data_IF_062193357869
#
_entry.id   IF_062193357869
#
_cell.length_a   1.000
_cell.length_b   1.000
_cell.length_c   1.000
_cell.angle_alpha   90.00
_cell.angle_beta   90.00
_cell.angle_gamma   90.00
#
_symmetry.space_group_name_H-M   'P 1'
#
loop_
_entity.id
_entity.type
_entity.pdbx_description
1 polymer ?
#
# COMPACT_ATOMS: atom_id res chain seq x y z
N UNK A 1 4.02 -32.12 11.79
CA UNK A 1 3.95 -32.54 10.03
C UNK A 1 5.07 -33.76 10.24
N UNK A 2 4.66 -34.64 9.45
CA UNK A 2 5.25 -35.99 9.60
C UNK A 2 6.00 -36.08 8.59
N UNK A 3 7.70 -36.23 8.60
CA UNK A 3 8.66 -36.29 8.01
C UNK A 3 9.06 -36.81 6.33
N UNK A 4 8.22 -38.18 6.54
CA UNK A 4 8.29 -38.37 5.48
C UNK A 4 7.26 -38.78 4.41
N UNK A 5 6.51 -37.35 4.35
CA UNK A 5 5.68 -36.72 3.33
C UNK A 5 6.16 -36.09 2.43
N UNK A 6 6.49 -36.61 1.70
CA UNK A 6 6.29 -35.08 -0.20
C UNK A 6 5.22 -34.39 0.16
N UNK A 7 5.59 -33.06 0.35
CA UNK A 7 4.78 -32.03 0.41
C UNK A 7 5.03 -31.06 -1.05
N UNK A 8 4.30 -31.26 -1.71
CA UNK A 8 4.30 -30.13 -2.49
C UNK A 8 3.40 -28.82 -2.49
N UNK A 9 3.81 -27.51 -3.05
CA UNK A 9 3.10 -26.51 -3.01
C UNK A 9 2.13 -26.19 -3.86
N UNK A 10 1.05 -25.72 -3.32
CA UNK A 10 -0.11 -25.42 -4.34
C UNK A 10 -0.12 -24.32 -5.15
N UNK A 11 0.12 -24.51 -6.50
CA UNK A 11 0.48 -23.04 -7.61
C UNK A 11 -0.73 -22.29 -7.66
N UNK A 12 -1.91 -22.72 -7.42
CA UNK A 12 -3.17 -22.07 -7.18
C UNK A 12 -3.25 -21.41 -5.97
N UNK A 13 -2.20 -21.75 -4.93
CA UNK A 13 -2.26 -21.49 -3.68
C UNK A 13 -1.65 -19.94 -3.38
N UNK A 14 -0.47 -19.96 -4.33
CA UNK A 14 0.28 -18.87 -4.51
C UNK A 14 0.54 -18.11 -5.32
N UNK A 15 -0.65 -18.57 -6.30
CA UNK A 15 -1.07 -17.65 -7.17
C UNK A 15 -2.52 -16.92 -6.65
N UNK A 16 -3.16 -17.13 -5.29
CA UNK A 16 -3.96 -17.16 -4.69
C UNK A 16 -3.16 -15.49 -3.78
N UNK A 17 -2.17 -16.02 -2.99
CA UNK A 17 -1.19 -15.27 -2.32
C UNK A 17 -0.17 -13.99 -2.90
N UNK A 18 -0.04 -14.52 -4.18
CA UNK A 18 0.26 -13.24 -4.91
C UNK A 18 -0.44 -11.84 -5.20
N UNK A 19 -1.80 -12.27 -5.69
CA UNK A 19 -3.19 -11.76 -6.29
C UNK A 19 -3.13 -10.50 -4.75
N UNK A 20 -3.60 -11.41 -3.56
CA UNK A 20 -3.88 -10.69 -2.28
C UNK A 20 -2.87 -9.79 -1.96
N UNK A 21 -1.52 -10.12 -2.25
CA UNK A 21 -0.54 -9.10 -2.03
C UNK A 21 -0.50 -7.59 -2.76
N UNK A 22 -0.61 -8.10 -4.33
CA UNK A 22 -0.71 -7.47 -5.08
C UNK A 22 -1.66 -6.24 -4.88
N UNK A 23 -3.25 -6.87 -4.07
CA UNK A 23 -4.16 -5.87 -4.16
C UNK A 23 -3.52 -5.26 -3.14
N UNK A 24 -3.55 -5.59 -1.71
CA UNK A 24 -3.63 -4.91 -0.85
C UNK A 24 -2.01 -4.02 -0.24
N UNK A 25 -0.95 -3.89 -1.40
CA UNK A 25 0.00 -3.49 -1.70
C UNK A 25 -0.47 -1.35 -2.34
N UNK A 26 -1.65 -1.85 -3.13
CA UNK A 26 -2.11 -0.49 -3.42
C UNK A 26 -2.96 0.38 -2.33
N UNK A 27 -3.46 1.04 -1.94
CA UNK A 27 -4.19 2.02 -1.25
C UNK A 27 -5.81 2.05 -2.23
N UNK A 28 -5.58 2.52 -3.60
CA UNK A 28 -6.95 2.24 -4.40
C UNK A 28 -7.36 1.37 -4.61
N UNK A 29 -6.83 0.31 -4.62
CA UNK A 29 -7.10 -0.94 -4.41
C UNK A 29 -7.99 -1.77 -3.38
N UNK A 30 -7.51 -1.08 -2.28
CA UNK A 30 -7.92 -1.48 -1.06
C UNK A 30 -9.79 -1.13 -0.89
N UNK A 31 -8.99 0.52 -1.22
CA UNK A 31 -10.38 1.13 -1.23
C UNK A 31 -11.82 0.24 -2.35
N UNK A 32 -11.00 0.42 -3.62
CA UNK A 32 -12.25 -0.36 -4.46
C UNK A 32 -12.86 -1.98 -4.01
N UNK A 33 -12.19 -2.46 -3.41
CA UNK A 33 -12.66 -3.59 -3.13
C UNK A 33 -13.70 -3.95 -2.15
N UNK A 34 -13.39 -2.50 -1.24
CA UNK A 34 -13.81 -2.18 0.17
C UNK A 34 -15.29 -1.65 -0.54
N UNK A 35 -15.31 -0.58 -1.28
CA UNK A 35 -17.05 -0.45 -2.05
C UNK A 35 -17.44 -1.95 -2.60
N UNK A 36 -17.06 -2.67 -3.16
CA UNK A 36 -17.15 -4.43 -3.95
C UNK A 36 -18.28 -4.51 -2.39
N UNK A 37 -16.93 -4.77 -1.70
CA UNK A 37 -17.63 -5.53 -0.32
C UNK A 37 -19.05 -4.76 0.36
N UNK A 38 -19.25 -3.80 0.77
CA UNK A 38 -20.12 -3.09 0.76
C UNK A 38 -21.12 -2.86 0.05
N UNK A 39 -21.32 -3.18 -1.27
CA UNK A 39 -22.40 -3.37 -2.08
C UNK A 39 -22.79 -4.46 -2.04
N UNK A 40 -22.29 -5.59 -1.48
CA UNK A 40 -22.64 -7.03 -1.23
C UNK A 40 -23.36 -7.27 -0.56
N UNK A 41 -22.63 -6.22 0.95
CA UNK A 41 -22.97 -6.45 2.35
C UNK A 41 -24.63 -5.86 2.80
N UNK A 42 -24.82 -4.64 2.09
CA UNK A 42 -25.77 -3.80 2.01
C UNK A 42 -27.18 -4.28 1.69
N UNK A 43 -27.20 -5.39 0.29
CA UNK A 43 -28.05 -6.03 -0.70
C UNK A 43 -28.71 -7.05 0.31
N UNK A 44 -27.06 -8.06 0.84
CA UNK A 44 -27.53 -9.17 1.26
C UNK A 44 -28.11 -8.83 2.79
N UNK A 45 -27.84 -7.97 3.25
CA UNK A 45 -28.79 -8.11 5.09
C UNK A 45 -29.82 -7.88 5.14
N UNK A 46 -31.16 -7.59 4.07
CA UNK A 46 -32.00 -7.95 4.32
C UNK A 46 -33.08 -8.96 3.21
N UNK A 47 -33.64 -9.51 3.31
CA UNK A 47 -34.64 -10.14 2.21
C UNK A 47 -35.49 -8.83 1.22
N UNK A 48 -35.93 -7.87 1.99
CA UNK A 48 -36.32 -6.98 1.50
C UNK A 48 -34.97 -6.34 0.07
N UNK A 49 -33.78 -5.63 1.02
CA UNK A 49 -32.99 -4.89 0.35
C UNK A 49 -32.27 -6.14 -1.17
N UNK A 50 -32.56 -7.27 -0.99
CA UNK A 50 -32.22 -8.10 -1.85
C UNK A 50 -33.24 -8.00 -2.85
N UNK A 51 -34.58 -7.88 -2.67
CA UNK A 51 -35.75 -7.97 -3.37
C UNK A 51 -35.46 -6.77 -4.38
N UNK A 52 -35.39 -5.86 -4.08
CA UNK A 52 -34.89 -4.28 -4.89
C UNK A 52 -33.69 -4.49 -5.79
N UNK A 53 -32.69 -5.24 -5.21
CA UNK A 53 -31.36 -5.36 -6.28
C UNK A 53 -31.79 -6.70 -7.73
N UNK A 54 -32.44 -7.76 -7.22
CA UNK A 54 -33.64 -8.41 -8.35
C UNK A 54 -34.44 -7.70 -9.55
N UNK A 55 -34.98 -7.10 -8.56
CA UNK A 55 -36.32 -6.04 -9.45
C UNK A 55 -35.53 -5.60 -10.52
N UNK A 56 -33.82 -5.07 -10.04
CA UNK A 56 -33.21 -4.15 -11.76
C UNK A 56 -32.57 -4.76 -11.99
N UNK A 57 -31.84 -6.01 -11.45
CA UNK A 57 -31.11 -6.79 -11.98
C UNK A 57 -31.28 -8.13 -12.69
N UNK A 58 -31.28 -8.35 -13.79
CA UNK A 58 -31.87 -9.58 -14.43
C UNK A 58 -31.07 -10.27 -14.59
N UNK A 59 -29.74 -10.32 -14.43
CA UNK A 59 -28.05 -11.01 -14.91
C UNK A 59 -27.59 -11.17 -14.17
N UNK A 60 -26.30 -11.33 -14.24
CA UNK A 60 -25.68 -11.33 -13.26
C UNK A 60 -25.76 -11.08 -11.67
N UNK A 61 -25.79 -12.39 -10.66
CA UNK A 61 -26.46 -11.56 -9.31
C UNK A 61 -24.77 -11.40 -8.30
N UNK A 62 -24.40 -10.37 -7.65
CA UNK A 62 -23.48 -10.01 -6.95
C UNK A 62 -23.03 -11.07 -5.70
N UNK A 63 -21.80 -11.05 -5.76
CA UNK A 63 -21.68 -12.43 -4.70
C UNK A 63 -20.33 -11.63 -3.83
N UNK A 64 -20.34 -12.27 -2.57
CA UNK A 64 -19.20 -11.62 -1.30
C UNK A 64 -18.25 -11.79 -1.97
N UNK A 65 -17.20 -10.96 -1.53
CA UNK A 65 -15.36 -11.25 -1.80
C UNK A 65 -15.73 -11.80 -0.77
N UNK A 66 -14.82 -13.13 -0.83
CA UNK A 66 -13.94 -14.23 -0.38
C UNK A 66 -12.41 -13.91 0.21
N UNK A 67 -11.84 -13.66 1.36
CA UNK A 67 -10.58 -13.40 1.47
C UNK A 67 -9.75 -14.50 1.05
N UNK A 68 -10.43 -15.91 1.08
CA UNK A 68 -9.43 -16.67 0.92
C UNK A 68 -9.45 -17.23 -0.59
N UNK A 69 -10.33 -16.96 -1.73
CA UNK A 69 -10.81 -16.77 -2.88
C UNK A 69 -10.75 -16.68 -3.79
N UNK A 70 -10.09 -15.74 -4.37
CA UNK A 70 -9.86 -15.05 -5.71
C UNK A 70 -11.23 -14.90 -6.94
N UNK A 71 -11.41 -16.43 -6.92
CA UNK A 71 -12.51 -16.79 -7.77
C UNK A 71 -14.10 -16.60 -7.27
N UNK A 72 -13.97 -16.32 -5.93
CA UNK A 72 -15.39 -15.43 -5.94
C UNK A 72 -15.30 -13.90 -6.22
N UNK A 73 -14.22 -13.20 -6.08
CA UNK A 73 -14.00 -11.76 -6.50
C UNK A 73 -14.03 -11.42 -7.70
N UNK A 74 -13.15 -12.14 -8.34
CA UNK A 74 -13.90 -12.02 -9.85
C UNK A 74 -15.39 -12.00 -10.24
N UNK A 75 -15.98 -13.28 -9.89
CA UNK A 75 -17.59 -12.88 -9.98
C UNK A 75 -18.10 -11.86 -9.69
N UNK A 76 -17.92 -11.36 -8.12
CA UNK A 76 -18.79 -9.96 -8.06
C UNK A 76 -17.96 -9.19 -8.87
N UNK A 77 -16.66 -9.05 -9.04
CA UNK A 77 -16.03 -7.87 -9.90
C UNK A 77 -17.12 -7.66 -11.90
N UNK A 78 -17.40 -8.98 -12.15
CA UNK A 78 -18.01 -9.22 -13.10
C UNK A 78 -19.36 -9.07 -13.02
N UNK A 79 -20.15 -9.07 -12.17
CA UNK A 79 -21.52 -9.05 -11.72
C UNK A 79 -21.28 -7.46 -11.73
N UNK A 80 -20.86 -7.00 -11.19
CA UNK A 80 -20.80 -5.05 -11.30
C UNK A 80 -20.25 -4.55 -12.17
N UNK A 81 -19.60 -5.05 -12.98
CA UNK A 81 -18.50 -4.77 -14.28
C UNK A 81 -20.03 -4.39 -15.19
N UNK A 82 -20.37 -5.24 -15.76
CA UNK A 82 -21.72 -5.77 -16.66
C UNK A 82 -22.86 -5.06 -16.23
N UNK A 83 -23.73 -4.65 -14.75
CA UNK A 83 -24.94 -4.61 -14.64
C UNK A 83 -24.48 -2.60 -13.69
N UNK A 84 -23.74 -1.59 -14.23
CA UNK A 84 -23.16 -0.84 -12.84
C UNK A 84 -24.55 -0.41 -13.05
N UNK A 85 -25.15 0.49 -14.02
CA UNK A 85 -26.23 1.17 -14.08
C UNK A 85 -27.44 0.44 -13.53
N UNK A 86 -27.56 -0.69 -13.46
CA UNK A 86 -29.01 -1.21 -12.75
C UNK A 86 -28.20 -1.27 -11.33
N UNK A 87 -26.96 -2.07 -10.89
CA UNK A 87 -26.89 -1.80 -9.03
C UNK A 87 -26.95 -0.46 -8.76
N UNK A 88 -26.69 0.22 -9.98
CA UNK A 88 -27.03 1.98 -9.44
C UNK A 88 -28.10 2.42 -9.14
N UNK A 89 -28.67 2.23 -10.36
CA UNK A 89 -30.45 2.07 -9.81
C UNK A 89 -30.98 1.34 -8.65
N UNK A 90 -30.96 0.57 -8.17
CA UNK A 90 -31.11 -0.32 -6.94
C UNK A 90 -30.96 0.22 -5.84
N UNK A 91 -29.35 1.31 -6.16
CA UNK A 91 -29.10 1.64 -5.04
C UNK A 91 -29.51 3.13 -4.48
N UNK A 92 -30.08 3.54 -5.61
CA UNK A 92 -31.07 5.15 -5.77
C UNK A 92 -32.47 4.41 -5.09
N UNK A 93 -32.91 3.49 -5.38
CA UNK A 93 -34.22 3.30 -4.98
C UNK A 93 -34.18 2.77 -3.55
N UNK A 94 -33.41 1.81 -2.97
CA UNK A 94 -33.13 1.74 -1.68
C UNK A 94 -32.99 2.88 -1.03
N UNK A 95 -32.25 3.81 -0.82
CA UNK A 95 -31.97 5.27 -0.63
C UNK A 95 -33.50 5.73 -0.93
N UNK A 96 -34.46 6.01 -1.50
CA UNK A 96 -35.29 6.62 -1.58
C UNK A 96 -36.49 5.54 -0.26
N UNK A 97 -36.42 4.46 -0.46
CA UNK A 97 -37.56 3.56 0.23
C UNK A 97 -37.19 2.82 1.64
N UNK A 98 -35.64 3.00 1.88
CA UNK A 98 -35.25 2.63 2.89
C UNK A 98 -36.00 3.51 4.48
N UNK A 99 -36.07 3.35 5.40
CA UNK A 99 -36.14 4.16 6.68
C UNK A 99 -35.24 4.33 7.31
N UNK A 100 -34.54 3.88 7.54
CA UNK A 100 -33.16 3.50 8.32
C UNK A 100 -32.02 5.00 7.85
N UNK A 101 -31.61 6.13 8.92
CA UNK A 101 -31.00 6.29 8.21
C UNK A 101 -29.79 5.72 7.58
N UNK A 102 -29.01 5.30 8.20
CA UNK A 102 -27.44 4.45 8.01
C UNK A 102 -27.61 3.89 6.47
N UNK A 103 -28.55 3.19 6.45
CA UNK A 103 -28.62 1.99 4.94
C UNK A 103 -28.80 3.22 3.88
N UNK A 104 -29.87 4.33 3.83
CA UNK A 104 -30.19 5.74 3.15
C UNK A 104 -28.43 6.00 3.16
N UNK A 105 -27.88 6.39 4.01
CA UNK A 105 -26.74 7.23 3.53
C UNK A 105 -25.47 6.58 2.98
N UNK A 106 -25.70 4.89 3.53
CA UNK A 106 -24.45 3.78 2.70
C UNK A 106 -25.11 3.94 1.69
N UNK A 107 -26.57 3.58 1.18
CA UNK A 107 -26.97 3.48 -0.15
C UNK A 107 -26.72 4.61 -1.37
N UNK A 108 -26.91 5.57 -0.89
CA UNK A 108 -26.34 7.63 -1.71
C UNK A 108 -24.81 7.56 -1.72
N UNK A 109 -23.90 6.97 -0.49
CA UNK A 109 -22.50 7.23 -0.85
C UNK A 109 -21.80 5.58 -1.86
N UNK A 110 -22.49 4.64 -2.04
CA UNK A 110 -22.52 3.55 -2.79
C UNK A 110 -22.59 4.17 -3.89
N UNK A 111 -23.98 4.61 -4.21
CA UNK A 111 -24.32 5.13 -5.81
C UNK A 111 -23.55 6.24 -6.03
N UNK A 112 -22.69 7.13 -5.18
CA UNK A 112 -21.64 8.23 -5.38
C UNK A 112 -20.91 7.50 -5.77
N UNK A 113 -20.00 6.23 -5.26
CA UNK A 113 -18.84 5.83 -5.49
C UNK A 113 -19.08 4.73 -6.98
N UNK A 114 -20.71 4.52 -7.17
CA UNK A 114 -20.49 4.31 -8.61
C UNK A 114 -20.42 4.91 -10.13
N UNK A 115 -21.12 6.64 -9.58
CA UNK A 115 -21.14 7.59 -10.31
C UNK A 115 -19.81 8.32 -10.74
N UNK A 116 -18.45 7.98 -9.76
CA UNK A 116 -17.20 8.11 -10.26
C UNK A 116 -16.33 7.37 -11.42
N UNK A 117 -15.74 8.41 -12.38
CA UNK A 117 -15.35 8.45 -13.23
C UNK A 117 -13.97 7.13 -12.14
N UNK A 118 -13.30 7.51 -11.32
CA UNK A 118 -12.11 6.39 -10.85
C UNK A 118 -12.49 5.26 -9.85
N UNK A 119 -13.50 4.83 -9.60
CA UNK A 119 -14.36 3.47 -9.79
C UNK A 119 -14.89 2.82 -11.06
N UNK A 120 -15.20 3.38 -11.66
CA UNK A 120 -15.79 2.77 -13.19
C UNK A 120 -13.76 2.27 -13.96
N UNK A 121 -13.30 2.91 -13.73
CA UNK A 121 -12.08 2.51 -14.20
C UNK A 121 -11.51 1.21 -13.78
N UNK A 122 -11.12 1.69 -12.28
CA UNK A 122 -11.27 0.59 -11.44
C UNK A 122 -11.78 -1.11 -11.63
N UNK A 123 -12.98 -0.83 -11.44
CA UNK A 123 -14.11 -1.80 -12.10
C UNK A 123 -12.96 -2.85 -13.50
N UNK A 124 -12.87 -1.77 -14.97
CA UNK A 124 -12.16 -2.26 -15.77
C UNK A 124 -11.03 -3.22 -15.30
N UNK A 125 -10.28 -2.34 -15.03
CA UNK A 125 -8.54 -3.11 -14.63
C UNK A 125 -8.82 -4.36 -14.20
N UNK A 126 -9.86 -3.82 -12.51
CA UNK A 126 -9.33 -5.30 -11.84
C UNK A 126 -10.30 -6.33 -12.68
N UNK A 127 -11.14 -6.01 -13.53
CA UNK A 127 -12.08 -7.31 -14.19
C UNK A 127 -11.03 -7.89 -14.61
N UNK A 128 -10.22 -7.23 -15.89
CA UNK A 128 -9.04 -7.78 -16.76
C UNK A 128 -8.28 -8.61 -16.13
N UNK A 129 -7.41 -7.79 -15.41
CA UNK A 129 -6.71 -8.65 -14.31
C UNK A 129 -7.11 -9.54 -13.73
N UNK A 130 -8.11 -9.66 -12.73
CA UNK A 130 -8.85 -10.93 -12.52
C UNK A 130 -9.10 -12.28 -13.08
N UNK A 131 -9.58 -11.87 -14.64
CA UNK A 131 -10.18 -12.43 -15.69
C UNK A 131 -9.02 -13.36 -16.33
N UNK A 132 -7.84 -12.84 -16.52
CA UNK A 132 -6.31 -13.28 -16.77
C UNK A 132 -6.17 -14.61 -15.47
N UNK A 133 -5.86 -14.14 -14.32
CA UNK A 133 -5.32 -14.77 -13.18
C UNK A 133 -6.93 -16.17 -13.17
N UNK A 134 -7.92 -15.43 -13.16
CA UNK A 134 -9.03 -17.02 -13.00
C UNK A 134 -8.67 -17.98 -14.29
N UNK A 135 -8.33 -17.32 -15.92
CA UNK A 135 -8.02 -18.39 -16.45
C UNK A 135 -7.14 -19.72 -16.39
N UNK A 136 -6.07 -18.65 -15.47
CA UNK A 136 -4.78 -19.72 -15.76
C UNK A 136 -5.25 -20.38 -14.19
N UNK A 137 -5.78 -20.02 -13.01
CA UNK A 137 -6.36 -20.67 -11.90
C UNK A 137 -7.33 -21.98 -12.44
N UNK A 138 -8.16 -21.85 -12.91
CA UNK A 138 -8.79 -23.05 -13.78
C UNK A 138 -8.51 -23.72 -14.65
N UNK A 139 -7.56 -23.18 -15.41
CA UNK A 139 -6.32 -24.53 -16.19
C UNK A 139 -5.78 -25.14 -15.13
N UNK A 140 -4.88 -24.27 -14.15
CA UNK A 140 -4.07 -24.77 -12.93
C UNK A 140 -4.83 -26.07 -11.94
N UNK A 141 -6.01 -25.86 -12.16
CA UNK A 141 -6.88 -26.83 -11.28
C UNK A 141 -7.72 -27.95 -12.55
N UNK A 142 -7.14 -28.61 -13.80
CA UNK A 142 -7.81 -29.72 -14.56
C UNK A 142 -7.01 -30.56 -14.43
N UNK A 143 -7.71 -31.78 -14.21
CA UNK A 143 -7.21 -32.91 -14.10
C UNK A 143 -5.86 -33.41 -15.54
N UNK A 144 -5.79 -32.81 -16.19
CA UNK A 144 -5.03 -32.88 -17.72
C UNK A 144 -3.95 -32.21 -17.61
N UNK A 145 -4.30 -31.68 -16.32
CA UNK A 145 -2.12 -30.70 -16.21
C UNK A 145 -0.79 -31.54 -15.95
N UNK A 146 -0.10 -31.25 -17.07
CA UNK A 146 1.19 -31.27 -17.16
C UNK A 146 2.04 -30.15 -16.88
N UNK A 147 3.18 -30.65 -16.18
CA UNK A 147 4.04 -29.30 -15.69
C UNK A 147 4.78 -28.29 -17.24
N UNK A 148 5.02 -28.46 -18.16
CA UNK A 148 5.05 -27.95 -19.11
C UNK A 148 3.59 -26.71 -19.89
N UNK A 149 2.57 -27.55 -20.11
CA UNK A 149 1.32 -26.85 -20.21
C UNK A 149 1.51 -25.68 -18.56
N UNK A 150 1.57 -26.09 -17.50
CA UNK A 150 1.72 -24.93 -16.22
C UNK A 150 2.73 -23.58 -16.68
N UNK A 151 3.74 -24.31 -17.22
CA UNK A 151 5.07 -23.31 -17.41
C UNK A 151 4.57 -22.44 -18.19
N UNK A 152 3.50 -22.91 -19.73
CA UNK A 152 2.97 -22.28 -20.66
C UNK A 152 2.05 -21.05 -20.67
N UNK A 153 1.15 -21.64 -19.42
CA UNK A 153 0.05 -20.70 -18.88
C UNK A 153 0.63 -19.40 -17.94
N UNK A 154 1.65 -19.64 -17.10
CA UNK A 154 2.71 -18.80 -16.52
C UNK A 154 2.98 -17.69 -17.54
N UNK A 155 3.74 -18.40 -18.33
CA UNK A 155 4.07 -17.36 -19.37
C UNK A 155 3.22 -16.75 -19.97
N UNK A 156 2.27 -16.83 -20.64
CA UNK A 156 1.48 -16.03 -20.91
C UNK A 156 0.39 -15.15 -20.38
N UNK A 157 0.81 -15.08 -19.09
CA UNK A 157 -0.09 -14.82 -17.61
C UNK A 157 0.84 -13.37 -17.70
N UNK A 158 2.40 -13.84 -17.88
CA UNK A 158 3.26 -12.92 -17.77
C UNK A 158 3.82 -12.12 -18.80
N UNK A 159 3.44 -12.38 -19.83
CA UNK A 159 3.06 -11.63 -21.27
C UNK A 159 2.23 -10.74 -21.53
N UNK A 160 1.09 -11.29 -20.53
CA UNK A 160 -0.19 -10.58 -20.76
C UNK A 160 -0.16 -8.97 -19.99
N UNK A 161 0.78 -9.10 -18.68
CA UNK A 161 0.83 -8.38 -17.60
C UNK A 161 2.06 -7.54 -18.46
N UNK A 162 2.85 -7.62 -19.34
CA UNK A 162 3.65 -6.87 -19.68
C UNK A 162 3.26 -6.25 -20.70
N UNK A 163 2.39 -6.90 -21.73
CA UNK A 163 1.90 -5.87 -22.76
C UNK A 163 0.91 -4.83 -21.82
N UNK A 164 -0.14 -5.39 -20.97
CA UNK A 164 -0.92 -4.47 -20.20
C UNK A 164 -0.20 -3.35 -19.32
N UNK A 165 0.77 -3.17 -19.37
CA UNK A 165 1.71 -2.33 -18.54
C UNK A 165 2.05 -1.05 -19.94
N UNK A 166 2.09 -1.61 -21.10
CA UNK A 166 2.39 -1.09 -21.99
C UNK A 166 0.67 -0.22 -22.69
N UNK A 167 -0.41 -0.72 -22.82
CA UNK A 167 -0.86 -0.47 -23.78
C UNK A 167 -2.54 -0.60 -22.88
N UNK A 168 -2.48 -1.72 -22.01
CA UNK A 168 -4.04 -2.38 -21.11
C UNK A 168 -4.03 -0.70 -20.46
N UNK A 169 -3.52 -0.07 -19.95
CA UNK A 169 -4.18 1.24 -19.09
C UNK A 169 -4.82 2.74 -20.08
N UNK A 170 -4.76 2.37 -21.16
CA UNK A 170 -5.42 3.33 -22.78
C UNK A 170 -6.17 2.76 -23.15
N UNK A 171 -6.35 0.99 -22.85
CA UNK A 171 -7.57 0.29 -23.65
C UNK A 171 -8.40 0.53 -22.44
N UNK A 172 -8.10 0.18 -21.54
CA UNK A 172 -9.16 0.60 -20.49
C UNK A 172 -9.80 1.69 -19.91
N UNK A 173 -9.17 3.26 -19.88
CA UNK A 173 -9.12 4.18 -20.45
C UNK A 173 -10.78 4.85 -21.56
N UNK A 174 -10.58 4.11 -22.25
CA UNK A 174 -11.49 4.05 -23.57
C UNK A 174 -12.41 3.43 -23.36
N UNK A 175 -12.51 2.65 -22.53
CA UNK A 175 -13.69 1.36 -22.15
C UNK A 175 -14.01 2.07 -21.08
N UNK A 176 -13.60 2.84 -20.29
CA UNK A 176 -14.61 3.59 -18.85
C UNK A 176 -15.04 4.86 -19.42
N UNK A 177 -14.62 5.36 -20.64
CA UNK A 177 -14.96 6.68 -21.25
C UNK A 177 -16.61 6.17 -22.00
N UNK A 178 -16.38 4.86 -22.18
CA UNK A 178 -17.48 4.79 -23.23
C UNK A 178 -18.57 4.17 -22.25
N UNK A 179 -18.20 4.03 -21.06
CA UNK A 179 -18.94 2.89 -19.60
C UNK A 179 -19.45 4.71 -19.34
N UNK A 180 -19.05 5.32 -18.74
CA UNK A 180 -19.50 6.93 -18.44
C UNK A 180 -20.22 7.26 -19.34
N UNK A 181 -20.23 7.37 -20.29
CA UNK A 181 -21.00 7.94 -21.40
C UNK A 181 -22.75 7.55 -21.30
N UNK A 182 -22.58 6.21 -20.91
CA UNK A 182 -23.52 5.37 -20.94
C UNK A 182 -23.95 5.39 -19.69
N UNK A 183 -23.46 5.72 -18.80
CA UNK A 183 -23.97 6.10 -17.23
C UNK A 183 -24.21 7.47 -16.77
N UNK A 184 -23.67 8.87 -18.08
CA UNK A 184 -23.95 9.82 -17.54
C UNK A 184 -23.33 10.27 -16.52
N UNK A 185 -22.03 10.02 -16.87
CA UNK A 185 -20.79 10.24 -15.75
C UNK A 185 -19.83 10.91 -16.32
N UNK A 186 -19.43 12.18 -15.50
CA UNK A 186 -18.40 12.95 -16.44
C UNK A 186 -17.03 12.12 -16.30
N UNK A 187 -16.34 11.75 -17.59
CA UNK A 187 -15.21 10.93 -17.82
C UNK A 187 -13.37 11.87 -16.92
N UNK A 188 -13.76 12.67 -15.76
CA UNK A 188 -12.72 13.41 -14.50
C UNK A 188 -12.48 12.89 -13.68
N UNK A 189 -11.13 12.86 -13.55
CA UNK A 189 -10.45 12.07 -11.77
C UNK A 189 -10.65 13.31 -10.79
N UNK A 190 -11.08 13.38 -9.45
CA UNK A 190 -11.41 13.94 -8.53
C UNK A 190 -9.81 14.95 -8.77
N UNK A 191 -9.82 16.37 -8.54
CA UNK A 191 -9.34 17.10 -8.24
C UNK A 191 -8.93 16.82 -7.10
N UNK A 192 -7.94 16.35 -6.53
CA UNK A 192 -7.22 16.80 -5.11
C UNK A 192 -7.09 18.43 -4.79
N UNK A 193 -8.26 18.81 -3.70
CA UNK A 193 -7.81 20.25 -3.31
C UNK A 193 -6.49 20.46 -2.55
N UNK A 194 -5.07 20.62 -3.08
CA UNK A 194 -4.22 21.07 -2.34
C UNK A 194 -4.57 21.88 -0.91
N UNK A 195 -4.66 21.75 0.21
CA UNK A 195 -4.98 22.27 1.32
C UNK A 195 -3.45 22.67 2.04
N UNK A 196 -3.30 24.00 1.01
CA UNK A 196 -2.27 24.69 2.05
C UNK A 196 -2.20 25.06 3.49
N UNK A 197 -1.76 24.41 3.92
CA UNK A 197 -2.16 24.69 5.64
C UNK A 197 -1.28 25.76 5.55
N UNK A 198 -1.66 27.38 6.43
CA UNK A 198 -0.57 28.15 7.28
C UNK A 198 0.39 27.46 7.73
N UNK A 199 1.61 27.98 7.29
CA UNK A 199 2.96 27.50 7.78
C UNK A 199 3.02 28.35 8.94
N UNK A 200 2.85 27.59 10.19
CA UNK A 200 3.87 28.03 11.39
C UNK A 200 5.23 28.57 11.81
N UNK A 201 6.08 29.54 11.20
CA UNK A 201 7.09 30.31 11.18
C UNK A 201 7.83 29.06 11.99
N UNK A 202 8.61 28.03 11.76
CA UNK A 202 9.72 27.15 12.30
C UNK A 202 9.83 25.73 12.65
N UNK A 203 8.94 25.29 11.61
CA UNK A 203 8.94 23.65 11.83
C UNK A 203 8.45 22.99 10.35
N UNK A 204 9.09 23.19 9.35
CA UNK A 204 8.58 22.52 7.76
C UNK A 204 9.80 22.84 6.92
N UNK A 205 11.05 22.35 6.80
CA UNK A 205 11.79 22.08 5.85
C UNK A 205 11.42 20.65 5.52
N UNK A 206 11.12 20.90 4.53
CA UNK A 206 11.01 19.34 4.05
C UNK A 206 12.03 18.00 4.38
N UNK A 207 12.21 16.75 5.00
CA UNK A 207 12.89 15.69 5.05
C UNK A 207 14.09 15.65 4.02
N UNK A 208 13.69 16.18 2.80
CA UNK A 208 14.66 16.12 1.50
C UNK A 208 15.82 17.95 1.96
N UNK A 209 15.16 18.50 2.17
CA UNK A 209 15.92 20.12 2.11
C UNK A 209 16.66 19.90 3.86
N UNK A 210 16.31 18.98 4.75
CA UNK A 210 17.02 18.68 5.78
C UNK A 210 18.25 18.10 5.29
N UNK A 211 17.65 16.70 5.03
CA UNK A 211 18.98 15.84 5.13
C UNK A 211 20.13 16.86 3.93
N UNK A 212 19.41 17.00 2.86
CA UNK A 212 20.96 18.30 1.86
C UNK A 212 21.09 18.87 2.44
N UNK A 213 20.78 19.91 3.89
CA UNK A 213 21.57 20.94 4.14
C UNK A 213 22.71 20.53 5.13
N UNK A 214 22.50 19.11 5.72
CA UNK A 214 23.59 18.24 6.47
C UNK A 214 24.62 18.05 5.75
N UNK A 215 24.33 16.91 4.30
CA UNK A 215 25.62 16.51 4.02
C UNK A 215 25.72 17.10 2.35
N UNK A 216 25.45 18.73 2.30
CA UNK A 216 26.11 19.53 1.67
C UNK A 216 27.23 19.63 0.83
N UNK A 217 28.42 19.19 1.93
CA UNK A 217 29.62 19.29 2.10
C UNK A 217 29.92 18.11 1.39
N UNK A 218 29.52 16.72 1.31
CA UNK A 218 29.50 15.76 0.46
C UNK A 218 28.85 15.11 -0.79
N UNK A 219 27.73 15.97 -1.04
CA UNK A 219 26.97 15.23 -2.22
C UNK A 219 27.18 16.90 -3.18
N UNK A 220 27.70 17.29 -4.28
CA UNK A 220 26.81 18.04 -5.33
C UNK A 220 25.74 16.88 -6.21
N UNK A 221 25.03 18.21 -6.07
CA UNK A 221 23.24 17.91 -6.35
C UNK A 221 23.16 18.01 -8.37
N UNK A 222 24.19 18.54 -8.53
CA UNK A 222 23.80 18.54 -10.10
C UNK A 222 25.09 17.88 -10.72
N UNK A 223 25.78 17.42 -9.98
CA UNK A 223 26.96 16.14 -10.12
C UNK A 223 25.81 14.80 -10.30
N UNK A 224 25.51 14.66 -8.86
CA UNK A 224 24.52 13.74 -8.69
C UNK A 224 23.60 13.19 -9.56
N UNK A 225 22.43 14.84 -10.13
CA UNK A 225 21.75 14.47 -10.77
C UNK A 225 21.84 13.85 -12.14
N UNK A 226 23.49 14.39 -12.67
CA UNK A 226 24.03 13.66 -14.07
C UNK A 226 24.27 12.99 -13.98
N UNK A 227 25.04 11.96 -12.83
CA UNK A 227 25.25 10.57 -12.63
C UNK A 227 24.14 9.89 -12.70
N UNK A 228 22.80 10.27 -12.03
CA UNK A 228 22.39 9.52 -11.45
C UNK A 228 21.19 9.14 -13.66
N UNK A 229 21.66 10.25 -14.29
CA UNK A 229 20.87 9.95 -15.53
C UNK A 229 21.66 8.88 -16.46
N UNK A 230 23.31 9.05 -16.11
CA UNK A 230 24.29 8.46 -16.77
C UNK A 230 24.17 6.79 -16.25
N UNK A 231 23.61 6.86 -15.35
CA UNK A 231 23.29 5.19 -14.10
C UNK A 231 22.36 4.74 -14.86
N UNK A 232 21.03 5.24 -15.00
CA UNK A 232 19.98 4.60 -15.87
C UNK A 232 20.15 4.43 -17.54
N UNK A 233 21.01 4.79 -17.58
CA UNK A 233 21.17 4.40 -19.18
C UNK A 233 22.45 3.31 -19.32
N UNK A 234 23.51 2.81 -17.75
CA UNK A 234 23.96 2.40 -18.00
C UNK A 234 24.05 0.76 -17.35
N UNK A 235 22.70 1.23 -16.56
CA UNK A 235 22.71 -0.12 -15.80
C UNK A 235 21.54 -1.29 -17.02
N UNK A 236 22.06 -2.55 -16.37
CA UNK A 236 21.58 -3.17 -17.08
C UNK A 236 19.54 -3.98 -16.67
N UNK A 237 18.84 -3.83 -17.76
CA UNK A 237 17.36 -4.37 -17.30
C UNK A 237 17.20 -5.66 -16.18
N UNK A 238 17.50 -5.00 -15.14
CA UNK A 238 17.46 -6.00 -14.57
C UNK A 238 17.05 -5.44 -13.16
N UNK A 239 16.26 -5.84 -12.47
CA UNK A 239 15.67 -5.05 -10.95
C UNK A 239 16.92 -5.43 -10.14
N UNK A 240 17.71 -4.46 -9.49
CA UNK A 240 18.67 -4.64 -8.75
C UNK A 240 18.29 -4.10 -7.33
N UNK A 241 18.83 -4.63 -6.23
CA UNK A 241 18.49 -4.45 -4.90
C UNK A 241 19.91 -2.86 -5.09
N UNK A 242 19.29 -1.90 -3.63
CA UNK A 242 20.41 -0.90 -2.82
C UNK A 242 21.93 -1.10 -2.98
N UNK A 243 22.21 -2.88 -3.08
CA UNK A 243 23.51 -3.27 -2.34
C UNK A 243 23.97 -3.23 -3.69
N UNK A 244 23.32 -4.41 -4.47
CA UNK A 244 23.54 -4.75 -5.99
C UNK A 244 24.01 -3.33 -6.49
N UNK A 245 23.60 -2.11 -6.69
CA UNK A 245 23.45 -0.91 -7.11
C UNK A 245 24.76 -0.40 -6.91
N UNK A 246 25.12 -0.22 -5.47
CA UNK A 246 26.36 0.08 -4.99
C UNK A 246 27.46 -0.62 -4.99
N UNK A 247 27.23 -2.07 -5.09
CA UNK A 247 28.56 -2.73 -5.78
C UNK A 247 29.32 -2.66 -7.30
N UNK A 248 28.09 -2.51 -8.23
CA UNK A 248 28.05 -1.74 -9.57
C UNK A 248 28.91 -0.65 -9.59
N UNK A 249 28.70 0.19 -8.67
CA UNK A 249 29.41 1.74 -8.84
C UNK A 249 30.55 1.24 -8.33
N UNK A 250 31.05 0.97 -7.23
CA UNK A 250 32.14 0.16 -7.06
C UNK A 250 33.15 -0.31 -8.07
N UNK A 251 32.62 -0.85 -9.12
CA UNK A 251 33.45 -1.44 -9.85
C UNK A 251 33.28 -0.66 -11.43
N UNK A 252 32.57 0.52 -11.17
CA UNK A 252 32.96 1.21 -12.32
C UNK A 252 33.76 2.20 -12.13
N UNK A 253 33.47 2.64 -10.37
CA UNK A 253 34.57 4.08 -10.32
C UNK A 253 34.72 5.26 -10.59
N UNK A 254 33.38 5.34 -11.33
CA UNK A 254 32.64 6.77 -12.02
C UNK A 254 31.94 7.49 -11.53
N UNK A 255 31.15 6.97 -10.47
CA UNK A 255 30.29 7.93 -9.88
C UNK A 255 30.21 7.98 -8.28
N UNK A 256 31.14 9.01 -8.04
CA UNK A 256 31.59 8.91 -6.61
C UNK A 256 30.30 10.24 -5.56
N UNK A 257 29.60 10.78 -6.41
CA UNK A 257 27.99 11.20 -5.60
C UNK A 257 27.39 10.00 -5.95
N UNK A 258 27.05 9.11 -6.05
CA UNK A 258 26.01 7.97 -6.16
C UNK A 258 26.51 7.25 -5.03
N UNK A 259 27.79 6.91 -4.95
CA UNK A 259 28.32 6.22 -4.53
C UNK A 259 28.22 6.50 -2.71
N UNK A 260 28.43 7.48 -2.38
CA UNK A 260 28.06 8.60 -1.02
C UNK A 260 26.26 8.32 -1.16
N UNK A 261 25.52 8.41 -2.22
CA UNK A 261 24.10 8.63 -2.05
C UNK A 261 23.95 7.45 -1.55
N UNK A 262 24.06 6.45 -2.20
CA UNK A 262 23.50 5.00 -1.73
C UNK A 262 24.34 4.68 -0.13
N UNK A 263 25.81 5.34 -0.13
CA UNK A 263 26.16 4.32 1.33
C UNK A 263 25.52 5.13 2.52
N UNK A 264 24.54 6.72 2.12
CA UNK A 264 24.06 7.70 3.20
C UNK A 264 22.58 6.80 3.58
N UNK A 265 21.87 5.88 2.35
CA UNK A 265 20.63 5.17 1.93
C UNK A 265 20.51 4.05 2.72
N UNK A 266 22.10 3.50 2.55
CA UNK A 266 22.18 2.04 3.22
C UNK A 266 22.41 2.45 5.23
N UNK A 267 22.71 2.96 5.33
CA UNK A 267 23.16 3.94 6.46
C UNK A 267 22.03 4.39 7.15
N UNK A 268 21.16 5.06 6.74
CA UNK A 268 19.83 5.93 7.11
C UNK A 268 18.89 4.66 7.58
N UNK A 269 18.15 4.45 8.38
CA UNK A 269 17.53 3.24 8.89
C UNK A 269 16.21 3.49 7.98
N UNK A 270 15.88 2.77 6.93
CA UNK A 270 15.10 2.96 6.07
C UNK A 270 14.05 1.43 6.45
N UNK A 271 14.25 1.38 7.55
CA UNK A 271 12.53 0.14 7.92
C UNK A 271 12.08 1.29 9.19
N UNK A 272 10.99 1.41 8.94
CA UNK A 272 9.69 2.62 10.22
C UNK A 272 9.99 1.66 11.20
N UNK A 273 10.51 0.24 11.39
CA UNK A 273 10.26 -0.19 12.76
C UNK A 273 10.90 0.53 13.67
N UNK A 274 12.51 0.97 14.14
CA UNK A 274 13.29 1.74 14.93
C UNK A 274 12.40 3.21 15.23
N UNK A 275 12.00 3.56 14.27
CA UNK A 275 11.96 5.20 14.05
C UNK A 275 10.30 5.11 14.89
N UNK A 276 9.26 4.02 14.80
CA UNK A 276 7.83 4.08 15.09
C UNK A 276 8.25 3.77 16.71
N UNK A 277 9.28 2.73 17.15
CA UNK A 277 9.33 2.71 18.47
C UNK A 277 9.94 4.14 18.97
N UNK A 278 11.00 4.78 18.91
CA UNK A 278 11.50 5.82 19.14
C UNK A 278 10.41 6.62 19.17
N UNK A 279 9.48 7.17 18.45
CA UNK A 279 7.93 7.73 18.15
C UNK A 279 6.76 7.14 19.30
N UNK A 280 6.82 5.99 19.17
CA UNK A 280 5.75 5.78 20.45
C UNK A 280 6.42 5.70 22.20
N UNK A 281 7.72 5.80 22.10
CA UNK A 281 8.17 6.37 23.04
C UNK A 281 8.55 7.86 23.55
N UNK A 282 8.97 8.35 22.74
CA UNK A 282 8.49 9.81 22.66
C UNK A 282 6.97 10.32 22.61
N UNK A 283 5.59 9.62 22.77
CA UNK A 283 4.42 9.83 22.61
C UNK A 283 4.32 9.65 24.19
N UNK A 284 5.22 8.50 24.78
CA UNK A 284 4.54 8.01 26.19
C UNK A 284 5.58 9.10 27.15
N UNK A 285 6.62 9.71 26.66
CA UNK A 285 7.66 10.94 27.38
C UNK A 285 6.76 12.09 27.29
N UNK A 286 6.40 12.70 26.46
CA UNK A 286 5.68 13.97 25.68
C UNK A 286 4.06 13.68 26.37
N UNK A 287 4.18 13.76 27.41
CA UNK A 287 2.76 13.38 28.02
C UNK A 287 1.89 14.97 28.22
N UNK A 288 0.92 15.59 28.37
CA UNK A 288 0.16 16.64 28.45
C UNK A 288 0.83 17.15 29.46
N UNK A 289 1.02 16.50 30.93
CA UNK A 289 1.74 17.04 32.06
C UNK A 289 2.74 17.05 32.19
N UNK A 290 3.38 17.06 31.04
CA UNK A 290 5.09 17.11 30.97
C UNK A 290 5.59 18.16 29.74
N UNK A 291 4.84 18.74 29.44
CA UNK A 291 4.94 19.96 28.25
C UNK A 291 5.80 20.77 28.72
N UNK A 292 6.22 20.84 29.56
CA UNK A 292 7.16 22.41 29.92
C UNK A 292 8.41 21.80 30.31
N UNK A 293 8.81 20.13 29.75
CA UNK A 293 10.65 20.53 29.92
C UNK A 293 11.51 20.40 28.79
N UNK A 294 12.58 20.89 28.55
CA UNK A 294 13.47 21.65 28.10
C UNK A 294 13.97 19.91 27.48
N UNK A 295 14.34 20.67 25.98
CA UNK A 295 14.90 19.53 24.54
C UNK A 295 16.23 18.81 25.13
N UNK A 296 16.91 19.18 26.01
CA UNK A 296 17.90 18.80 26.32
C UNK A 296 17.64 17.63 27.51
N UNK A 297 16.94 17.57 28.39
CA UNK A 297 16.03 16.67 29.28
C UNK A 297 15.37 15.81 28.40
N UNK A 298 14.70 16.15 27.11
CA UNK A 298 13.93 15.23 26.67
C UNK A 298 14.84 14.14 25.44
N UNK A 299 15.86 14.82 24.76
CA UNK A 299 16.65 14.09 23.90
C UNK A 299 17.42 12.75 25.34
N UNK A 300 17.65 13.35 26.25
CA UNK A 300 18.49 12.11 26.85
C UNK A 300 17.48 11.14 27.43
N UNK A 301 16.05 11.66 27.86
CA UNK A 301 15.36 10.57 28.70
C UNK A 301 14.90 9.68 27.42
N UNK A 302 14.71 10.30 26.15
CA UNK A 302 14.30 9.66 24.98
C UNK A 302 15.60 8.18 24.56
N UNK A 303 16.62 8.61 24.66
CA UNK A 303 17.39 8.20 24.39
C UNK A 303 17.71 6.74 25.76
N UNK A 304 17.01 7.25 27.18
CA UNK A 304 17.56 6.35 28.31
C UNK A 304 16.46 5.29 28.25
N UNK A 305 15.53 5.59 27.19
CA UNK A 305 14.10 4.66 26.87
C UNK A 305 14.21 4.32 25.51
N UNK A 306 14.88 4.23 24.76
CA UNK A 306 15.10 3.46 23.43
C UNK A 306 15.83 2.82 24.17
N UNK A 307 17.17 2.90 24.78
CA UNK A 307 18.16 1.81 24.40
C UNK A 307 18.17 1.21 26.01
N UNK A 308 16.95 1.19 26.52
CA UNK A 308 16.58 0.58 27.83
C UNK A 308 17.26 -0.85 27.95
N UNK A 309 16.95 -2.41 27.40
CA UNK A 309 17.62 -2.62 27.25
C UNK A 309 19.31 -2.92 27.55
N UNK A 310 19.74 -2.13 26.49
CA UNK A 310 21.54 -1.84 27.23
C UNK A 310 21.85 -1.25 28.67
N UNK A 311 20.56 -0.20 28.87
CA UNK A 311 20.67 0.44 30.26
C UNK A 311 20.32 -0.80 31.59
N UNK A 312 19.58 -2.14 31.44
CA UNK A 312 19.61 -2.71 31.98
C UNK A 312 21.15 -3.92 32.33
N UNK A 313 21.86 -3.75 31.49
CA UNK A 313 23.36 -4.29 31.64
C UNK A 313 24.48 -3.56 31.99
N UNK A 314 24.22 -2.09 32.31
CA UNK A 314 25.14 -1.02 33.02
C UNK A 314 24.82 -1.20 34.66
N UNK A 315 26.02 -1.13 35.33
CA UNK A 315 25.86 -1.04 36.96
C UNK A 315 26.14 0.10 36.93
N UNK A 316 24.71 0.26 37.86
CA UNK A 316 23.88 1.30 38.23
C UNK A 316 25.17 2.10 39.43
N UNK A 317 25.78 0.95 40.52
CA UNK A 317 26.07 1.48 41.61
C UNK A 317 27.87 2.28 40.91
N UNK A 318 28.31 1.34 40.26
CA UNK A 318 29.34 2.10 39.10
C UNK A 318 29.13 3.80 38.79
N UNK A 319 27.88 3.83 37.99
CA UNK A 319 27.72 5.23 37.70
C UNK A 319 27.23 6.11 38.60
N UNK A 320 26.89 5.92 39.88
CA UNK A 320 26.75 6.77 40.89
C UNK A 320 28.16 6.73 41.62
N UNK A 321 28.85 5.84 41.86
CA UNK A 321 30.19 6.27 42.09
C UNK A 321 30.57 6.74 41.36
N UNK A 322 31.18 7.00 39.94
CA UNK A 322 31.62 7.91 38.94
C UNK A 322 31.00 9.48 38.96
N UNK A 323 29.58 9.22 39.30
CA UNK A 323 28.91 10.59 39.16
C UNK A 323 29.36 11.32 40.66
N UNK A 324 29.27 10.39 41.58
CA UNK A 324 29.26 11.48 42.95
C UNK A 324 31.32 11.85 43.06
N UNK A 325 32.10 10.98 42.33
CA UNK A 325 33.35 11.13 42.89
C UNK A 325 34.06 12.67 41.56
N UNK A 326 33.16 12.86 40.89
CA UNK A 326 33.24 14.21 39.72
C UNK A 326 32.64 15.26 40.22
N UNK A 327 31.86 14.86 41.35
CA UNK A 327 31.29 16.35 41.99
C UNK A 327 31.16 15.97 43.72
N UNK A 328 31.98 16.33 44.02
CA UNK A 328 32.75 16.21 45.52
C UNK A 328 31.52 16.82 46.39
N UNK A 329 30.40 17.09 46.31
CA UNK A 329 30.24 18.08 47.22
C UNK A 329 28.24 17.59 47.41
N UNK A 330 27.77 15.97 47.29
CA UNK A 330 26.95 15.26 48.07
C UNK A 330 27.52 13.96 48.44
N UNK A 331 27.38 13.68 49.62
CA UNK A 331 27.20 12.75 50.51
C UNK A 331 26.02 12.05 50.62
N UNK A 332 25.98 10.57 50.56
CA UNK A 332 25.29 9.54 50.80
C UNK A 332 24.67 9.65 51.76
N UNK A 333 23.32 10.24 51.49
CA UNK A 333 22.00 9.94 52.82
C UNK A 333 21.50 8.20 52.64
N UNK A 334 22.12 7.44 53.98
CA UNK A 334 21.98 6.31 53.96
C UNK A 334 20.43 6.18 54.74
#
# INVERSE_FOLDING_TARGET
MNPRALYMLCACHSLNLTLSDMAHSCVKAVSFFGVVQRIYTLFLSSTKRWKVLLDHVSGLTVKSLSNTRWKSQIKSVKAIRFQTSEIRSALLELHRTCEDAMSKSEAKSLADSLDSFEFLLGIVIWYDILFCINMVSKKLQSESMSVDSTIEQIEGALAFFEGYRTTGFAASMNITKELAYVMDVEPTFPVKRRVLRKKQYGYCVTEKQYLFSWYKSDIDLNDLYLELKILQETLPNKFMSAIDILEFVKTLDCFSNISIACRILLTVPMTVASAEQSFSKLKLLKTYLRSSMSQERLNGLAILCIEKDMLGKIDVDSMIDDFTSRNARRHYFS
#
